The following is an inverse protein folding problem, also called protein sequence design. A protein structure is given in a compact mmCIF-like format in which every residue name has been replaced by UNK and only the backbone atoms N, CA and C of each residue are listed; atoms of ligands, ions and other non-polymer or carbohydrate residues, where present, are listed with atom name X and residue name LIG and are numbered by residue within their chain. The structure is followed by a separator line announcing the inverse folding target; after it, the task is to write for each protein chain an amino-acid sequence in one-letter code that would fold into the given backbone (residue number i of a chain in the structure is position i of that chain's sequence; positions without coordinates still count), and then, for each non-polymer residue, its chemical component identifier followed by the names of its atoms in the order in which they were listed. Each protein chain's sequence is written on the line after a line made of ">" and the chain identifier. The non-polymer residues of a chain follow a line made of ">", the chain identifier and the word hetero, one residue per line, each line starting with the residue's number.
data_IF_410934182932
#
_entry.id   IF_410934182932
#
_cell.length_a   1.000
_cell.length_b   1.000
_cell.length_c   1.000
_cell.angle_alpha   90.00
_cell.angle_beta   90.00
_cell.angle_gamma   90.00
#
_symmetry.space_group_name_H-M   'P 1'
#
loop_
_entity.id
_entity.type
_entity.pdbx_description
1 polymer ?
#
# COMPACT_ATOMS: atom_id res chain seq x y z
N UNK A 1 -13.44 -8.28 -12.62
CA UNK A 1 -12.87 -7.71 -11.83
C UNK A 1 -11.95 -6.54 -12.47
N UNK A 2 -11.35 -5.82 -11.00
CA UNK A 2 -10.93 -4.24 -11.72
C UNK A 2 -9.50 -4.00 -12.39
N UNK A 3 -9.07 -3.53 -13.57
CA UNK A 3 -8.01 -3.06 -13.98
C UNK A 3 -6.92 -3.03 -12.59
N UNK A 4 -7.26 -2.69 -11.38
CA UNK A 4 -6.42 -2.48 -10.34
C UNK A 4 -6.16 -3.91 -9.48
N UNK A 5 -7.10 -4.97 -9.35
CA UNK A 5 -6.74 -6.17 -9.27
C UNK A 5 -6.33 -6.80 -10.18
N UNK A 6 -6.27 -7.01 -11.47
CA UNK A 6 -5.27 -7.63 -12.31
C UNK A 6 -3.89 -6.80 -11.99
N UNK A 7 -3.65 -5.87 -12.09
CA UNK A 7 -1.93 -5.16 -11.93
C UNK A 7 -1.80 -5.70 -10.06
N UNK A 8 -2.56 -5.42 -9.29
CA UNK A 8 -1.98 -6.26 -8.12
C UNK A 8 -1.79 -7.82 -8.21
N UNK A 9 -2.48 -8.73 -8.65
CA UNK A 9 -2.31 -9.52 -9.07
C UNK A 9 -1.04 -10.30 -9.44
N UNK A 10 -0.65 -9.47 -10.94
CA UNK A 10 0.59 -9.20 -11.62
C UNK A 10 1.99 -8.72 -10.16
N UNK A 11 2.00 -7.67 -9.63
CA UNK A 11 2.96 -7.87 -8.61
C UNK A 11 2.53 -8.51 -7.83
N UNK A 12 1.67 -9.24 -7.23
CA UNK A 12 2.08 -10.53 -6.18
C UNK A 12 2.85 -11.45 -6.97
N UNK A 13 2.90 -11.80 -8.56
CA UNK A 13 3.25 -12.56 -8.67
C UNK A 13 5.27 -12.42 -8.79
N UNK A 14 5.15 -10.92 -8.82
CA UNK A 14 6.82 -10.49 -8.34
C UNK A 14 7.49 -11.17 -7.38
N UNK A 15 6.35 -10.54 -5.98
CA UNK A 15 6.68 -11.46 -4.91
C UNK A 15 6.79 -13.04 -4.60
N UNK A 16 6.27 -13.83 -5.13
CA UNK A 16 6.24 -15.50 -5.24
C UNK A 16 7.46 -15.60 -5.85
N UNK A 17 8.29 -14.90 -7.20
CA UNK A 17 9.25 -15.09 -8.08
C UNK A 17 10.64 -14.87 -6.95
N UNK A 18 10.68 -13.92 -6.30
CA UNK A 18 11.26 -13.25 -5.26
C UNK A 18 11.36 -14.72 -3.96
N UNK A 19 9.96 -15.43 -3.64
CA UNK A 19 10.13 -16.66 -2.45
C UNK A 19 10.55 -17.66 -3.25
N UNK A 20 10.59 -18.06 -4.59
CA UNK A 20 11.07 -19.11 -5.60
C UNK A 20 12.34 -19.00 -5.88
N UNK A 21 12.93 -17.43 -5.64
CA UNK A 21 14.44 -17.10 -6.39
C UNK A 21 15.14 -18.04 -4.29
N UNK A 22 14.58 -17.66 -3.20
CA UNK A 22 15.21 -17.92 -2.17
C UNK A 22 15.63 -19.41 -1.85
N UNK A 23 14.14 -20.41 -2.60
CA UNK A 23 14.20 -21.31 -2.11
C UNK A 23 15.33 -21.62 -3.25
N UNK A 24 15.63 -21.45 -4.03
CA UNK A 24 16.13 -22.19 -5.40
C UNK A 24 17.97 -21.77 -4.32
N UNK A 25 18.00 -20.52 -4.15
CA UNK A 25 19.61 -20.22 -3.34
C UNK A 25 19.84 -20.44 -2.06
N UNK A 26 18.56 -21.16 -1.35
CA UNK A 26 18.86 -21.62 -0.04
C UNK A 26 20.12 -22.88 0.27
N UNK A 27 20.72 -22.72 0.58
CA UNK A 27 22.10 -23.26 0.63
C UNK A 27 21.85 -24.20 1.82
N UNK A 28 21.00 -24.30 2.93
CA UNK A 28 20.78 -24.65 3.97
C UNK A 28 19.82 -24.95 4.60
N UNK A 29 19.18 -26.10 5.30
CA UNK A 29 17.80 -26.16 6.07
C UNK A 29 17.93 -25.72 7.82
N UNK A 30 19.04 -25.01 7.66
CA UNK A 30 19.15 -24.27 9.14
C UNK A 30 18.56 -22.14 8.89
N UNK A 31 19.08 -21.66 9.67
CA UNK A 31 18.82 -19.91 9.17
C UNK A 31 19.33 -19.36 8.26
N UNK A 32 18.43 -19.05 7.53
CA UNK A 32 19.36 -18.28 6.02
C UNK A 32 20.49 -17.05 6.44
N UNK A 33 21.38 -17.28 5.60
CA UNK A 33 22.34 -16.07 5.53
C UNK A 33 21.52 -14.67 5.16
N UNK A 34 22.79 -13.78 5.57
CA UNK A 34 22.12 -12.41 5.45
C UNK A 34 21.69 -11.90 3.70
N UNK A 35 22.47 -12.65 3.10
CA UNK A 35 22.06 -12.52 1.34
C UNK A 35 20.64 -13.18 1.51
N UNK A 36 20.61 -14.25 1.52
CA UNK A 36 19.31 -15.21 1.03
C UNK A 36 18.21 -14.46 2.24
N UNK A 37 18.23 -13.90 3.69
CA UNK A 37 17.20 -12.81 4.12
C UNK A 37 17.09 -11.84 3.23
N UNK A 38 18.08 -11.02 2.59
CA UNK A 38 17.73 -10.03 1.36
C UNK A 38 16.66 -9.89 0.18
N UNK A 39 16.55 -11.38 -0.15
CA UNK A 39 15.67 -11.74 -1.25
C UNK A 39 14.55 -11.72 -0.34
N UNK A 40 14.27 -12.00 0.91
CA UNK A 40 12.88 -12.22 1.16
C UNK A 40 12.34 -10.50 2.11
N UNK A 41 13.13 -10.24 2.66
CA UNK A 41 13.26 -8.52 3.03
C UNK A 41 12.84 -7.58 1.31
N UNK A 42 13.23 -8.09 0.02
CA UNK A 42 13.13 -7.65 -1.12
C UNK A 42 11.12 -7.62 -1.42
N UNK A 43 11.20 -9.07 -1.04
CA UNK A 43 9.80 -9.45 -1.46
C UNK A 43 8.64 -9.22 -0.51
N UNK A 44 9.26 -8.88 0.28
CA UNK A 44 8.05 -7.48 1.77
C UNK A 44 7.88 -6.03 1.26
N UNK A 45 9.22 -5.57 0.92
CA UNK A 45 9.16 -4.65 0.48
C UNK A 45 7.99 -4.15 -0.76
N UNK A 46 8.19 -5.34 -1.88
CA UNK A 46 7.43 -5.75 -3.13
C UNK A 46 5.97 -6.08 -2.53
N UNK A 47 5.35 -6.46 -1.65
CA UNK A 47 4.41 -7.11 -1.21
C UNK A 47 3.90 -5.84 -0.73
N UNK A 48 4.72 -4.59 0.42
CA UNK A 48 3.65 -3.63 0.64
C UNK A 48 3.39 -2.57 -0.28
N UNK A 49 4.03 -2.76 -1.89
CA UNK A 49 4.05 -1.44 -2.72
C UNK A 49 3.26 -2.33 -3.59
N UNK A 50 2.93 -3.38 -3.67
CA UNK A 50 1.55 -3.88 -4.08
C UNK A 50 0.13 -3.51 -3.57
N UNK A 51 0.52 -3.99 -2.07
CA UNK A 51 -0.86 -3.31 -1.23
C UNK A 51 -0.90 -2.04 -1.85
N UNK A 52 0.03 -1.03 -1.13
CA UNK A 52 -0.23 0.64 -1.49
C UNK A 52 -0.38 0.85 -2.87
N UNK A 53 0.16 0.45 -3.93
CA UNK A 53 -0.62 1.09 -5.25
C UNK A 53 -1.74 0.23 -5.70
N UNK A 54 -2.40 -1.01 -4.90
CA UNK A 54 -3.62 -0.93 -5.25
C UNK A 54 -4.69 -0.64 -4.79
N UNK A 55 -4.46 -0.15 -2.93
CA UNK A 55 -5.35 0.57 -2.32
C UNK A 55 -5.61 2.36 -3.45
N UNK A 56 -3.98 2.78 -3.25
CA UNK A 56 -3.86 3.87 -4.15
C UNK A 56 -5.08 4.32 -4.96
N UNK A 57 -4.52 3.71 -6.13
CA UNK A 57 -5.97 2.95 -7.34
C UNK A 57 -7.21 3.11 -6.85
N UNK A 58 -7.34 2.02 -6.18
CA UNK A 58 -8.97 1.81 -5.91
C UNK A 58 -9.72 3.12 -5.47
N UNK A 59 -8.63 4.00 -4.05
CA UNK A 59 -9.50 4.81 -3.51
C UNK A 59 -9.28 6.23 -4.53
N UNK A 60 -8.45 6.24 -5.50
CA UNK A 60 -8.18 7.65 -6.69
C UNK A 60 -9.77 6.93 -7.54
N UNK A 61 -9.92 5.57 -7.55
CA UNK A 61 -11.01 6.06 -8.77
C UNK A 61 -12.27 6.30 -8.44
N UNK A 62 -12.64 5.29 -6.86
CA UNK A 62 -13.73 5.83 -6.31
C UNK A 62 -14.42 6.50 -5.25
N UNK A 63 -13.12 7.41 -4.69
CA UNK A 63 -13.95 8.64 -4.04
C UNK A 63 -14.43 10.05 -4.76
N UNK A 64 -14.18 10.25 -6.03
CA UNK A 64 -14.94 10.62 -6.63
C UNK A 64 -16.21 10.58 -6.70
N UNK A 65 -16.62 9.44 -6.48
CA UNK A 65 -17.76 8.21 -7.12
C UNK A 65 -19.03 8.20 -5.76
N UNK A 66 -18.44 7.87 -5.01
CA UNK A 66 -18.56 7.24 -3.69
C UNK A 66 -18.39 8.31 -2.20
N UNK A 67 -17.33 8.97 -2.41
CA UNK A 67 -16.82 9.54 -1.18
C UNK A 67 -17.98 10.05 -0.67
N UNK A 68 -18.00 10.84 0.44
CA UNK A 68 -18.66 12.03 1.12
C UNK A 68 -17.36 13.64 0.56
N UNK A 69 -18.57 14.48 0.12
CA UNK A 69 -17.82 15.87 0.04
C UNK A 69 -16.77 16.32 1.34
N UNK A 70 -16.88 16.30 2.12
CA UNK A 70 -15.85 16.07 3.78
C UNK A 70 -14.63 15.55 2.97
N UNK A 71 -14.66 14.47 2.63
CA UNK A 71 -13.29 13.74 1.96
C UNK A 71 -12.22 14.37 1.04
N UNK A 72 -13.27 15.11 -0.04
CA UNK A 72 -12.60 15.99 -1.26
C UNK A 72 -12.18 17.23 -0.72
N UNK A 73 -13.10 18.00 0.12
CA UNK A 73 -13.00 19.60 0.54
C UNK A 73 -11.29 19.69 0.94
N UNK A 74 -10.87 18.86 1.61
CA UNK A 74 -9.47 18.68 2.06
C UNK A 74 -8.29 18.57 0.48
N UNK A 75 -8.95 18.03 -0.58
CA UNK A 75 -7.85 17.73 -1.83
C UNK A 75 -7.67 19.43 -2.53
N UNK A 76 -6.51 19.77 -2.68
CA UNK A 76 -5.98 21.06 -3.41
C UNK A 76 -6.27 20.64 -5.02
N UNK A 77 -6.50 21.82 -5.79
CA UNK A 77 -6.56 21.46 -7.04
C UNK A 77 -5.13 20.74 -7.88
N UNK A 78 -5.21 20.61 -9.30
CA UNK A 78 -3.90 19.51 -9.33
C UNK A 78 -2.85 20.56 -10.06
N UNK A 79 -3.02 21.71 -10.24
CA UNK A 79 -1.76 22.48 -10.60
C UNK A 79 -1.78 22.95 -9.18
N UNK A 80 -2.31 23.57 -7.92
CA UNK A 80 -1.62 23.58 -6.51
C UNK A 80 -0.29 22.86 -6.00
N UNK A 81 0.55 23.49 -6.20
CA UNK A 81 1.79 23.22 -5.58
C UNK A 81 1.79 23.20 -4.16
N UNK A 82 1.03 24.37 -3.72
CA UNK A 82 0.85 24.53 -1.95
C UNK A 82 -0.15 23.89 -1.19
N UNK A 83 -0.30 23.75 -0.50
CA UNK A 83 -1.59 22.91 0.53
C UNK A 83 -2.35 23.84 0.30
N UNK A 84 -3.17 24.67 -0.45
CA UNK A 84 -3.98 25.85 -0.07
C UNK A 84 -5.40 25.34 0.71
N UNK A 85 -6.02 25.72 1.33
CA UNK A 85 -7.25 25.26 2.23
C UNK A 85 -8.06 25.74 1.32
N UNK A 86 -7.79 26.98 0.47
CA UNK A 86 -9.32 27.22 -0.35
C UNK A 86 -8.05 27.79 -1.33
N UNK A 87 -9.58 27.18 -3.01
CA UNK A 87 -9.09 28.12 -4.30
C UNK A 87 -9.37 29.27 -4.28
N UNK A 88 -9.01 30.43 -5.40
CA UNK A 88 -9.71 30.59 -5.60
C UNK A 88 -10.17 30.87 -7.14
N UNK A 89 -11.93 31.28 -7.20
CA UNK A 89 -12.75 31.33 -8.05
C UNK A 89 -11.75 31.29 -9.65
N UNK A 90 -11.05 32.86 -9.43
CA UNK A 90 -10.15 32.57 -10.98
C UNK A 90 -9.26 31.35 -10.90
N UNK A 91 -8.70 30.81 -10.43
CA UNK A 91 -7.91 29.56 -10.58
C UNK A 91 -8.65 28.67 -11.92
N UNK A 92 -10.27 28.60 -11.70
CA UNK A 92 -10.72 27.50 -12.40
C UNK A 92 -11.05 28.03 -13.87
N UNK A 93 -10.29 29.28 -14.34
CA UNK A 93 -10.56 29.80 -15.49
C UNK A 93 -9.32 29.03 -16.59
N UNK A 94 -8.20 28.66 -15.52
CA UNK A 94 -7.30 27.18 -16.40
C UNK A 94 -7.95 25.90 -16.27
N UNK A 95 -9.28 25.72 -16.25
CA UNK A 95 -9.92 24.58 -16.62
C UNK A 95 -11.39 24.48 -17.25
N UNK A 96 -11.23 26.28 -17.72
CA UNK A 96 -12.86 26.64 -18.58
C UNK A 96 -13.16 25.13 -19.40
N UNK A 97 -12.02 24.35 -20.14
CA UNK A 97 -12.52 23.56 -21.04
C UNK A 97 -12.67 22.02 -20.48
N UNK A 98 -12.55 22.11 -19.14
CA UNK A 98 -12.53 20.88 -18.30
C UNK A 98 -13.73 20.70 -17.83
N UNK A 99 -14.64 19.37 -17.72
CA UNK A 99 -15.82 19.22 -16.82
C UNK A 99 -15.11 18.97 -15.57
N UNK A 100 -15.71 19.43 -14.61
CA UNK A 100 -16.03 19.54 -13.19
C UNK A 100 -15.08 18.17 -12.98
N UNK A 101 -15.96 17.06 -13.41
CA UNK A 101 -15.87 15.47 -12.71
C UNK A 101 -14.16 15.32 -13.22
N UNK A 102 -13.69 15.25 -14.22
CA UNK A 102 -12.76 15.11 -14.80
C UNK A 102 -11.49 16.38 -13.90
N UNK A 103 -11.38 16.99 -13.34
CA UNK A 103 -11.34 18.21 -12.60
C UNK A 103 -10.79 17.72 -11.36
N UNK A 104 -12.09 16.82 -10.67
CA UNK A 104 -12.16 16.02 -9.24
C UNK A 104 -11.02 15.22 -9.34
N UNK A 105 -11.24 14.10 -10.51
CA UNK A 105 -10.35 12.93 -10.76
C UNK A 105 -9.10 12.85 -10.54
N UNK A 106 -8.69 14.01 -11.20
CA UNK A 106 -7.23 14.63 -11.56
C UNK A 106 -6.96 14.94 -9.95
N UNK A 107 -7.43 15.59 -9.20
CA UNK A 107 -7.30 16.55 -8.42
C UNK A 107 -6.98 15.42 -6.83
N UNK A 108 -7.59 14.43 -7.05
CA UNK A 108 -7.92 12.85 -6.00
C UNK A 108 -6.42 12.20 -6.70
N UNK A 109 -6.58 11.92 -8.23
CA UNK A 109 -5.40 10.78 -7.82
C UNK A 109 -4.18 11.76 -7.79
N UNK A 110 -3.85 12.69 -8.18
CA UNK A 110 -2.44 13.45 -7.64
C UNK A 110 -2.46 13.68 -5.73
N UNK A 111 -3.67 13.53 -4.98
CA UNK A 111 -3.59 13.87 -4.03
C UNK A 111 -3.28 12.20 -3.35
N UNK A 112 -3.81 10.93 -3.99
CA UNK A 112 -3.32 9.62 -3.76
C UNK A 112 -2.17 9.40 -3.86
N UNK A 113 -1.11 9.95 -4.86
CA UNK A 113 0.54 9.53 -4.94
C UNK A 113 0.83 9.96 -4.01
N UNK A 114 0.79 10.84 -2.72
CA UNK A 114 1.14 11.27 -1.65
C UNK A 114 0.74 10.61 -0.31
N UNK A 115 -0.22 9.67 -0.25
CA UNK A 115 -0.63 8.87 0.62
C UNK A 115 -0.11 8.07 0.89
N UNK A 116 0.46 7.54 1.98
CA UNK A 116 1.25 6.59 2.40
C UNK A 116 0.54 5.75 3.55
N UNK A 117 0.24 4.17 3.68
CA UNK A 117 -0.41 3.68 4.75
C UNK A 117 0.59 3.37 5.87
N UNK A 118 0.54 3.65 6.65
CA UNK A 118 1.63 3.32 7.74
C UNK A 118 1.03 2.23 8.79
N UNK A 119 0.15 1.82 8.91
CA UNK A 119 -0.60 1.16 9.56
C UNK A 119 -2.01 0.80 9.34
N UNK A 120 -2.82 -0.63 9.79
CA UNK A 120 -4.23 -0.94 9.37
C UNK A 120 -5.06 0.48 9.56
N UNK A 121 -4.75 1.08 10.50
CA UNK A 121 -5.85 1.97 10.96
C UNK A 121 -6.06 2.84 9.60
N UNK A 122 -4.93 3.86 8.95
CA UNK A 122 -5.08 4.37 8.16
C UNK A 122 -5.69 3.38 6.87
N UNK A 123 -5.04 2.89 6.50
CA UNK A 123 -6.10 1.41 5.55
C UNK A 123 -7.59 1.70 5.74
N UNK A 124 -8.03 1.60 6.91
CA UNK A 124 -9.71 1.08 7.30
C UNK A 124 -10.18 3.04 7.13
N UNK A 125 -9.24 3.95 7.31
CA UNK A 125 -10.01 5.02 7.73
C UNK A 125 -9.96 5.75 6.44
N UNK A 126 -9.56 5.17 5.18
CA UNK A 126 -9.15 5.66 3.50
C UNK A 126 -10.27 5.21 2.70
N UNK A 127 -10.04 3.75 2.86
CA UNK A 127 -11.55 2.91 2.37
C UNK A 127 -12.96 2.98 3.29
N UNK A 128 -13.18 3.97 4.52
CA UNK A 128 -14.36 3.91 5.04
C UNK A 128 -14.95 5.68 4.07
N UNK A 129 -14.13 5.99 3.38
CA UNK A 129 -14.16 7.48 2.94
C UNK A 129 -15.28 6.78 1.43
N UNK A 130 -14.38 6.07 1.16
CA UNK A 130 -15.60 4.81 -0.26
C UNK A 130 -16.53 3.85 -0.11
N UNK A 131 -17.13 3.85 1.58
CA UNK A 131 -18.04 3.20 1.72
C UNK A 131 -17.64 1.51 2.21
N UNK A 132 -15.88 1.28 1.93
CA UNK A 132 -15.62 -0.02 2.47
C UNK A 132 -15.29 -0.09 3.85
N UNK A 133 -16.18 -1.39 4.08
CA UNK A 133 -16.26 -1.53 5.69
C UNK A 133 -15.21 -2.95 5.84
N UNK A 134 -14.16 -2.78 6.74
CA UNK A 134 -13.33 -3.99 6.59
C UNK A 134 -13.40 -4.47 8.41
N UNK A 135 -14.23 -4.16 9.44
CA UNK A 135 -14.43 -4.37 10.65
C UNK A 135 -14.13 -6.06 11.10
N UNK A 136 -15.17 -6.64 9.68
CA UNK A 136 -14.87 -7.97 9.71
C UNK A 136 -13.69 -8.65 9.66
N UNK A 137 -12.82 -7.81 8.65
CA UNK A 137 -11.20 -8.32 8.67
C UNK A 137 -10.50 -8.79 9.93
N UNK A 138 -9.88 -10.32 10.07
CA UNK A 138 -9.53 -10.66 11.30
C UNK A 138 -7.50 -10.93 10.95
N UNK A 139 -7.26 -10.81 9.92
CA UNK A 139 -5.90 -10.54 9.77
C UNK A 139 -5.15 -9.09 9.82
N UNK A 140 -5.88 -8.09 10.90
CA UNK A 140 -4.99 -6.75 10.53
C UNK A 140 -3.74 -7.00 11.11
N UNK A 141 -3.70 -7.85 12.38
CA UNK A 141 -2.35 -7.39 12.84
C UNK A 141 -0.90 -8.14 11.90
N UNK A 142 -1.42 -9.23 10.63
CA UNK A 142 -0.33 -9.77 9.92
C UNK A 142 0.20 -8.70 9.43
N UNK A 143 -1.13 -7.64 8.55
CA UNK A 143 -0.96 -6.06 7.45
C UNK A 143 -0.07 -5.49 8.59
N UNK A 144 -0.55 -4.99 9.36
CA UNK A 144 -0.25 -4.31 10.84
C UNK A 144 1.93 -4.54 11.11
N UNK A 145 1.80 -6.21 11.02
CA UNK A 145 3.46 -6.47 11.34
C UNK A 145 4.21 -6.62 9.68
N UNK A 146 3.86 -6.66 8.69
CA UNK A 146 4.72 -6.71 7.53
C UNK A 146 4.68 -5.39 6.93
N UNK A 147 3.70 -4.02 7.62
CA UNK A 147 4.25 -2.38 7.17
C UNK A 147 5.44 -1.94 8.12
N UNK A 148 5.17 -2.51 9.26
CA UNK A 148 6.16 -2.16 10.32
C UNK A 148 7.88 -2.90 9.51
N UNK A 149 7.39 -4.04 9.41
CA UNK A 149 8.68 -5.00 8.87
C UNK A 149 9.16 -4.02 7.57
N UNK A 150 8.31 -3.47 6.56
CA UNK A 150 9.12 -2.78 5.70
C UNK A 150 9.45 -1.35 6.28
N UNK A 151 8.50 -0.71 6.79
CA UNK A 151 9.57 0.28 7.62
C UNK A 151 10.96 -0.02 8.03
N UNK A 152 11.45 -0.73 8.89
CA UNK A 152 12.47 -1.01 9.44
C UNK A 152 13.52 -1.65 8.10
N UNK A 153 13.23 -2.09 7.49
CA UNK A 153 14.29 -2.53 6.28
C UNK A 153 14.44 -1.45 5.08
N UNK A 154 13.69 -0.77 4.95
CA UNK A 154 13.76 0.80 3.91
C UNK A 154 14.51 1.82 5.05
N UNK A 155 14.35 1.97 6.19
CA UNK A 155 14.66 3.02 6.99
C UNK A 155 15.49 2.99 7.89
N UNK A 156 15.86 2.17 8.46
CA UNK A 156 16.72 1.22 9.57
C UNK A 156 17.58 0.22 8.90
N UNK A 157 17.81 0.04 7.90
CA UNK A 157 18.42 -1.05 7.24
C UNK A 157 18.53 -2.77 8.05
N UNK A 158 16.86 -2.58 8.48
CA UNK A 158 16.30 -4.00 9.27
C UNK A 158 17.77 -4.18 10.07
N UNK A 159 18.28 -3.50 11.28
CA UNK A 159 19.55 -3.49 12.07
C UNK A 159 18.23 -4.28 13.45
N UNK A 160 19.36 -5.18 13.77
CA UNK A 160 18.65 -5.83 15.27
C UNK A 160 19.30 -4.64 16.38
N UNK A 161 18.60 -3.76 17.36
CA UNK A 161 19.31 -3.02 18.05
C UNK A 161 19.65 -3.82 19.20
N UNK A 162 19.13 -4.83 19.51
CA UNK A 162 19.74 -5.78 20.45
C UNK A 162 21.02 -6.59 19.95
N UNK A 163 21.74 -6.56 19.18
CA UNK A 163 22.91 -6.60 18.89
C UNK A 163 24.10 -5.69 19.68
N UNK A 164 25.33 -6.29 20.42
CA UNK A 164 25.99 -5.37 21.09
C UNK A 164 26.81 -4.72 20.44
N UNK A 165 27.90 -3.86 21.15
CA UNK A 165 28.94 -2.84 20.02
C UNK A 165 29.31 -3.29 19.34
N UNK A 166 29.48 -3.32 17.57
CA UNK A 166 30.01 -3.66 16.86
C UNK A 166 29.47 -4.47 15.57
N UNK A 167 28.73 -5.08 15.66
CA UNK A 167 28.48 -6.36 15.15
C UNK A 167 26.21 -5.88 14.55
N UNK A 168 26.03 -5.09 13.91
CA UNK A 168 24.62 -5.12 13.13
C UNK A 168 24.14 -5.85 12.63
N UNK A 169 23.94 -6.57 13.24
CA UNK A 169 22.93 -7.89 12.65
C UNK A 169 21.54 -7.65 11.91
N UNK A 170 21.39 -8.06 10.64
CA UNK A 170 19.77 -7.60 10.31
C UNK A 170 18.71 -8.56 10.83
N UNK A 171 17.78 -8.49 11.41
CA UNK A 171 16.73 -8.78 12.03
C UNK A 171 16.56 -10.32 11.68
N UNK A 172 16.10 -11.07 11.83
CA UNK A 172 16.12 -12.71 10.89
C UNK A 172 14.65 -12.43 10.45
N UNK A 173 14.32 -13.26 9.41
CA UNK A 173 13.15 -13.09 8.03
C UNK A 173 13.35 -14.33 8.05
N UNK A 174 12.06 -15.02 8.04
CA UNK A 174 11.78 -16.60 7.27
C UNK A 174 10.67 -16.42 5.99
N UNK A 175 10.41 -17.54 5.50
CA UNK A 175 9.74 -17.84 4.02
C UNK A 175 8.37 -18.06 4.73
N UNK A 176 8.11 -18.74 5.82
CA UNK A 176 6.44 -18.50 6.46
C UNK A 176 6.35 -17.19 6.68
N UNK A 177 6.91 -16.68 7.32
CA UNK A 177 6.31 -15.18 7.86
C UNK A 177 5.63 -14.61 6.51
N UNK A 178 6.70 -14.21 5.41
CA UNK A 178 6.53 -13.64 4.34
C UNK A 178 5.41 -14.05 3.96
N UNK A 179 5.24 -15.34 3.60
CA UNK A 179 3.72 -16.25 3.44
C UNK A 179 2.75 -15.90 4.00
N UNK A 180 2.69 -15.65 5.16
CA UNK A 180 1.58 -15.43 6.05
C UNK A 180 1.15 -13.77 5.77
N UNK A 181 1.87 -12.98 5.63
CA UNK A 181 1.72 -12.04 5.17
C UNK A 181 1.50 -11.39 3.82
N UNK A 182 1.46 -12.18 2.87
CA UNK A 182 1.48 -12.77 1.49
C UNK A 182 -0.29 -12.80 1.21
N UNK A 183 -0.43 -13.76 1.98
CA UNK A 183 -1.72 -14.19 2.28
C UNK A 183 -2.99 -13.09 2.78
N UNK A 184 -2.76 -13.10 4.20
CA UNK A 184 -3.08 -11.79 4.40
C UNK A 184 -3.29 -10.32 3.41
N UNK A 185 -2.77 -10.08 2.91
CA UNK A 185 -2.68 -8.98 2.02
C UNK A 185 -3.80 -9.74 0.74
N UNK A 186 -3.80 -10.69 0.36
CA UNK A 186 -4.59 -11.09 -0.49
C UNK A 186 -5.90 -11.38 -0.37
N UNK A 187 -5.92 -11.62 1.12
CA UNK A 187 -7.71 -11.66 1.72
C UNK A 187 -8.25 -9.90 2.22
N UNK A 188 -7.04 -9.51 2.24
CA UNK A 188 -7.30 -7.95 2.35
C UNK A 188 -8.33 -6.88 0.87
N UNK A 189 -7.33 -7.84 0.06
CA UNK A 189 -7.73 -6.91 -1.23
C UNK A 189 -8.55 -7.87 -1.58
N UNK A 190 -9.19 -9.23 -1.45
CA UNK A 190 -10.02 -9.51 -2.16
C UNK A 190 -11.06 -9.19 -1.54
N UNK A 191 -11.68 -8.58 0.17
CA UNK A 191 -12.59 -8.49 0.92
C UNK A 191 -12.88 -7.13 0.48
N UNK A 192 -12.01 -6.54 -0.05
CA UNK A 192 -12.16 -4.68 -0.77
C UNK A 192 -12.48 -5.05 -2.35
N UNK A 193 -12.45 -6.16 -2.99
CA UNK A 193 -12.84 -6.37 -4.67
C UNK A 193 -14.00 -7.13 -4.02
N UNK A 194 -14.54 -7.46 -3.32
CA UNK A 194 -15.89 -8.29 -2.82
C UNK A 194 -16.95 -7.21 -2.74
N UNK A 195 -16.46 -6.06 -2.02
CA UNK A 195 -17.68 -4.69 -1.60
C UNK A 195 -17.96 -3.94 -2.70
N UNK A 196 -16.35 -3.89 -3.88
CA UNK A 196 -16.43 -2.55 -5.03
C UNK A 196 -17.71 -3.69 -5.94
N UNK A 197 -17.49 -4.97 -5.86
CA UNK A 197 -18.37 -5.88 -6.79
C UNK A 197 -19.77 -5.77 -6.60
N UNK A 198 -20.18 -5.12 -5.64
CA UNK A 198 -21.72 -5.33 -5.07
C UNK A 198 -22.49 -3.94 -5.56
N UNK A 199 -21.40 -2.67 -5.88
CA UNK A 199 -21.84 -1.54 -6.50
C UNK A 199 -22.40 -1.42 -7.58
#
# INVERSE_FOLDING_TARGET
>A
MSNHFDRFNQNIARVDNLCNLFETVKESKNRPTVKEGDILRAAVVFLHSALENYLRSVIAEWLPKKGDKRAIDGISLPTSESRAEKFMLGALLDFSEQKVSDLISAAVQKHMLRISFNDYTDICSWLEKIEIDLSAFKEQELINNMIKRRHKIVHETDANQKGGQGNHYATSINMQTVKAWENATINLVNEVEKQITMW
#
